data_IF_864745313724
#
_entry.id   IF_864745313724
#
_cell.length_a   1.000
_cell.length_b   1.000
_cell.length_c   1.000
_cell.angle_alpha   90.00
_cell.angle_beta   90.00
_cell.angle_gamma   90.00
#
_symmetry.space_group_name_H-M   'P 1'
#
loop_
_entity.id
_entity.type
_entity.pdbx_description
1 polymer ?
#
# COMPACT_ATOMS: atom_id res chain seq x y z
N UNK A 1 -37.23 11.94 -5.32
CA UNK A 1 -36.44 10.55 -5.51
C UNK A 1 -37.45 9.49 -5.68
N UNK A 2 -36.87 8.84 -6.69
CA UNK A 2 -37.92 7.29 -7.41
C UNK A 2 -37.18 6.56 -6.68
N UNK A 3 -37.95 5.40 -6.80
CA UNK A 3 -38.07 3.96 -6.07
C UNK A 3 -36.37 3.32 -6.65
N UNK A 4 -36.21 3.57 -7.97
CA UNK A 4 -35.12 2.98 -8.65
C UNK A 4 -33.97 3.60 -7.84
N UNK A 5 -34.38 4.87 -7.31
CA UNK A 5 -32.49 5.54 -7.20
C UNK A 5 -32.48 5.22 -5.47
N UNK A 6 -33.72 5.03 -4.78
CA UNK A 6 -33.33 4.39 -3.41
C UNK A 6 -32.54 3.26 -3.67
N UNK A 7 -33.72 2.28 -4.17
CA UNK A 7 -32.70 0.54 -5.05
C UNK A 7 -31.18 0.67 -4.82
N UNK A 8 -31.11 1.64 -5.99
CA UNK A 8 -29.85 1.77 -6.19
C UNK A 8 -28.85 2.43 -4.97
N UNK A 9 -28.87 3.09 -4.40
CA UNK A 9 -28.15 3.00 -3.21
C UNK A 9 -28.01 2.51 -2.16
N UNK A 10 -29.41 1.98 -1.94
CA UNK A 10 -29.50 0.59 -1.21
C UNK A 10 -28.47 -0.51 -1.56
N UNK A 11 -28.69 -0.90 -2.47
CA UNK A 11 -27.79 -2.04 -3.25
C UNK A 11 -26.25 -1.64 -3.47
N UNK A 12 -26.04 -0.12 -3.70
CA UNK A 12 -24.62 0.11 -3.76
C UNK A 12 -23.83 0.22 -1.96
N UNK A 13 -24.82 0.54 -1.35
CA UNK A 13 -24.19 0.48 0.03
C UNK A 13 -24.42 -0.89 0.88
N UNK A 14 -24.99 -1.87 0.22
CA UNK A 14 -24.94 -3.35 0.69
C UNK A 14 -23.70 -4.01 0.12
N UNK A 15 -23.35 -3.67 -1.12
CA UNK A 15 -21.92 -4.01 -1.55
C UNK A 15 -20.91 -3.86 -1.18
N UNK A 16 -20.88 -1.91 -0.85
CA UNK A 16 -19.83 -1.60 -0.23
C UNK A 16 -19.37 -2.77 1.31
N UNK A 17 -20.45 -2.89 1.98
CA UNK A 17 -19.81 -3.39 3.02
C UNK A 17 -19.16 -4.74 2.83
N UNK A 18 -20.26 -5.65 1.99
CA UNK A 18 -19.75 -7.20 1.61
C UNK A 18 -18.19 -6.88 1.17
N UNK A 19 -18.05 -6.07 0.27
CA UNK A 19 -16.68 -6.18 -0.50
C UNK A 19 -15.34 -5.29 1.04
N UNK A 20 -15.64 -4.85 1.81
CA UNK A 20 -15.03 -4.28 3.04
C UNK A 20 -15.28 -5.65 4.03
N UNK A 21 -16.07 -6.33 4.45
CA UNK A 21 -15.64 -7.67 4.72
C UNK A 21 -14.96 -8.80 4.40
N UNK A 22 -15.13 -8.83 3.21
CA UNK A 22 -14.33 -9.65 2.31
C UNK A 22 -12.48 -9.18 2.41
N UNK A 23 -12.34 -8.17 2.37
CA UNK A 23 -11.07 -7.24 2.26
C UNK A 23 -10.75 -7.18 4.00
N UNK A 24 -11.31 -7.29 4.86
CA UNK A 24 -10.92 -7.24 6.20
C UNK A 24 -10.77 -8.72 6.38
N UNK A 25 -11.32 -9.94 6.15
CA UNK A 25 -10.69 -11.09 6.04
C UNK A 25 -9.75 -11.92 6.07
N UNK A 26 -9.07 -11.09 5.06
CA UNK A 26 -7.89 -11.78 4.59
C UNK A 26 -7.75 -12.87 4.08
N UNK A 27 -9.04 -13.09 3.22
CA UNK A 27 -9.38 -14.45 2.64
C UNK A 27 -9.27 -14.09 1.46
N UNK A 28 -8.93 -14.69 0.15
CA UNK A 28 -8.59 -14.93 -1.27
C UNK A 28 -10.25 -14.67 -1.93
N UNK A 29 -10.83 -13.40 -2.54
CA UNK A 29 -11.83 -13.38 -3.31
C UNK A 29 -12.83 -14.68 -3.32
N UNK A 30 -12.11 -15.30 -3.87
CA UNK A 30 -12.53 -16.99 -4.47
C UNK A 30 -12.98 -17.51 -3.53
N UNK A 31 -12.16 -17.82 -2.21
CA UNK A 31 -12.71 -18.35 -0.68
C UNK A 31 -14.17 -17.72 0.06
N UNK A 32 -13.76 -16.66 -0.33
CA UNK A 32 -14.61 -15.68 0.60
C UNK A 32 -15.74 -15.64 0.33
N UNK A 33 -15.73 -15.57 -0.99
CA UNK A 33 -17.14 -15.69 -2.03
C UNK A 33 -17.99 -17.03 -2.33
N UNK A 34 -17.02 -18.06 -2.26
CA UNK A 34 -17.61 -19.19 -1.33
C UNK A 34 -18.14 -19.81 -0.20
N UNK A 35 -17.49 -19.39 0.24
CA UNK A 35 -18.18 -19.71 1.98
C UNK A 35 -19.49 -18.23 2.13
N UNK A 36 -19.33 -16.93 1.75
CA UNK A 36 -20.47 -16.46 1.88
C UNK A 36 -21.73 -16.64 0.68
N UNK A 37 -21.74 -17.83 -0.47
CA UNK A 37 -22.69 -18.27 -0.91
C UNK A 37 -22.34 -17.08 -2.20
N UNK A 38 -21.80 -16.21 -2.45
CA UNK A 38 -21.60 -14.77 -3.21
C UNK A 38 -21.11 -15.34 -5.00
N UNK A 39 -21.69 -15.18 -6.27
CA UNK A 39 -21.12 -15.73 -7.00
C UNK A 39 -20.02 -14.87 -7.21
N UNK A 40 -18.66 -15.54 -7.67
CA UNK A 40 -17.37 -14.45 -8.11
C UNK A 40 -17.59 -13.26 -9.00
N UNK A 41 -18.98 -13.76 -9.98
CA UNK A 41 -18.89 -12.52 -11.04
C UNK A 41 -19.90 -11.75 -10.38
N UNK A 42 -20.82 -12.01 -9.68
CA UNK A 42 -21.66 -11.03 -9.05
C UNK A 42 -20.97 -9.72 -8.24
N UNK A 43 -19.69 -10.70 -7.26
CA UNK A 43 -18.89 -9.48 -6.69
C UNK A 43 -17.82 -9.08 -7.34
N UNK A 44 -17.05 -9.39 -8.14
CA UNK A 44 -16.56 -8.52 -9.48
C UNK A 44 -17.36 -6.88 -9.92
N UNK A 45 -18.57 -7.78 -10.46
CA UNK A 45 -19.51 -6.71 -10.68
C UNK A 45 -19.98 -5.77 -9.99
N UNK A 46 -19.99 -5.88 -8.74
CA UNK A 46 -20.23 -5.08 -7.60
C UNK A 46 -19.59 -4.09 -7.47
N UNK A 47 -17.97 -4.97 -6.95
CA UNK A 47 -16.71 -4.43 -7.17
C UNK A 47 -16.83 -3.23 -8.06
N UNK A 48 -17.12 -3.28 -9.19
CA UNK A 48 -16.49 -2.10 -10.38
C UNK A 48 -17.67 -1.34 -10.32
N UNK A 49 -19.00 -1.49 -9.96
CA UNK A 49 -20.56 -0.54 -9.54
C UNK A 49 -19.54 0.47 -8.46
N UNK A 50 -19.05 -0.41 -7.56
CA UNK A 50 -18.64 0.43 -5.98
C UNK A 50 -17.50 1.65 -6.83
N UNK A 51 -16.65 1.42 -6.90
CA UNK A 51 -15.44 1.93 -7.40
C UNK A 51 -15.68 3.56 -8.57
N UNK A 52 -16.94 2.60 -9.53
CA UNK A 52 -17.64 4.16 -10.24
C UNK A 52 -18.36 4.81 -9.22
N UNK A 53 -18.86 4.37 -8.79
CA UNK A 53 -19.53 5.59 -7.65
C UNK A 53 -18.73 6.07 -6.58
N UNK A 54 -17.39 5.92 -6.28
CA UNK A 54 -16.49 6.55 -5.77
C UNK A 54 -15.51 7.41 -6.67
N UNK A 55 -15.61 7.32 -7.33
CA UNK A 55 -14.80 8.29 -8.51
C UNK A 55 -16.18 9.36 -9.12
N UNK A 56 -17.49 9.28 -9.24
CA UNK A 56 -18.36 10.34 -9.41
C UNK A 56 -17.95 11.38 -7.93
N UNK A 57 -18.24 10.57 -7.20
CA UNK A 57 -18.07 11.72 -5.73
C UNK A 57 -16.88 12.26 -5.56
N UNK A 58 -15.76 11.89 -6.39
CA UNK A 58 -14.66 12.33 -5.95
C UNK A 58 -14.54 13.92 -6.57
N UNK A 59 -14.24 15.35 -5.53
CA UNK A 59 -14.18 16.46 -6.32
C UNK A 59 -13.09 16.16 -7.74
N UNK A 60 -13.75 16.53 -8.69
CA UNK A 60 -12.84 17.00 -10.44
C UNK A 60 -11.99 18.04 -9.67
N UNK A 61 -10.93 17.44 -9.33
CA UNK A 61 -9.68 17.93 -9.83
C UNK A 61 -9.77 18.58 -10.74
N UNK A 62 -9.76 20.04 -11.56
CA UNK A 62 -9.98 20.29 -12.61
C UNK A 62 -8.47 20.10 -12.95
N UNK A 63 -8.25 20.61 -14.22
CA UNK A 63 -6.46 20.20 -14.72
C UNK A 63 -5.68 21.23 -13.42
N UNK A 64 -5.34 20.93 -12.69
CA UNK A 64 -4.43 21.17 -11.88
C UNK A 64 -3.23 20.83 -12.64
N UNK A 65 -2.25 21.89 -13.10
CA UNK A 65 -0.90 21.44 -13.45
C UNK A 65 -0.67 20.73 -12.80
N UNK A 66 -0.79 19.74 -13.75
CA UNK A 66 0.46 18.24 -13.51
C UNK A 66 1.66 18.78 -14.99
N UNK A 67 2.37 19.58 -14.55
CA UNK A 67 3.10 20.44 -15.13
C UNK A 67 4.17 19.34 -14.95
N UNK A 68 4.17 18.10 -16.05
CA UNK A 68 5.20 17.12 -16.31
C UNK A 68 6.56 17.83 -16.17
N UNK A 69 7.41 18.45 -14.74
CA UNK A 69 8.83 18.85 -14.40
C UNK A 69 9.69 17.77 -14.50
N UNK A 70 10.55 17.88 -15.53
CA UNK A 70 12.19 16.91 -15.59
C UNK A 70 12.50 16.68 -14.18
N UNK A 71 12.43 15.55 -13.86
CA UNK A 71 13.11 15.22 -12.44
C UNK A 71 14.49 15.06 -12.56
N UNK A 72 15.67 15.71 -12.23
CA UNK A 72 17.08 15.33 -12.79
C UNK A 72 17.40 14.51 -11.29
N UNK A 73 16.80 13.15 -12.06
CA UNK A 73 17.19 11.95 -11.30
C UNK A 73 18.76 11.74 -11.62
N UNK A 74 19.64 11.54 -10.40
CA UNK A 74 21.05 11.35 -10.28
C UNK A 74 21.14 9.74 -10.72
N UNK A 75 21.40 9.43 -12.41
CA UNK A 75 21.97 8.22 -13.11
C UNK A 75 23.35 7.88 -12.41
N UNK A 76 23.14 6.88 -11.79
CA UNK A 76 23.95 6.11 -11.09
C UNK A 76 23.65 5.23 -12.28
N UNK A 77 25.13 5.36 -13.03
CA UNK A 77 25.20 4.68 -14.24
C UNK A 77 26.07 3.36 -13.78
N UNK A 78 25.21 2.11 -13.84
CA UNK A 78 25.70 0.48 -14.11
C UNK A 78 24.64 0.04 -14.54
N UNK A 79 24.77 0.14 -16.37
CA UNK A 79 23.70 -0.91 -16.62
C UNK A 79 24.27 -2.41 -16.47
N UNK A 80 23.68 -2.93 -15.51
CA UNK A 80 23.22 -4.26 -15.52
C UNK A 80 21.69 -4.25 -14.77
N UNK A 81 20.77 -5.22 -15.26
CA UNK A 81 19.63 -5.73 -14.96
C UNK A 81 19.72 -5.78 -13.76
N UNK A 82 19.00 -5.18 -12.57
CA UNK A 82 18.84 -5.49 -11.52
C UNK A 82 17.70 -4.69 -10.97
N UNK A 83 16.72 -4.73 -10.76
CA UNK A 83 15.91 -4.37 -9.25
C UNK A 83 16.59 -3.59 -8.53
N UNK A 84 16.41 -2.18 -8.16
CA UNK A 84 16.71 -1.28 -7.63
C UNK A 84 16.15 -1.25 -6.08
N UNK A 85 16.71 -2.59 -5.40
CA UNK A 85 15.78 -3.19 -4.25
C UNK A 85 16.66 -2.07 -3.05
N UNK A 86 15.87 -0.95 -2.30
CA UNK A 86 16.23 0.14 -1.40
C UNK A 86 17.23 -0.75 -0.88
N UNK A 87 17.83 -0.42 -0.46
CA UNK A 87 19.41 -1.20 1.00
C UNK A 87 18.47 -1.80 1.89
N UNK A 88 17.76 -3.22 2.21
CA UNK A 88 16.97 -3.19 3.24
C UNK A 88 17.49 -3.66 4.33
N UNK A 89 17.46 -2.56 5.24
CA UNK A 89 18.20 -3.17 6.95
C UNK A 89 17.93 -4.23 7.31
N UNK A 90 18.12 -5.14 7.84
CA UNK A 90 18.10 -6.50 8.04
C UNK A 90 17.72 -6.59 9.67
N UNK A 91 18.68 -5.47 10.45
CA UNK A 91 18.18 -4.96 12.06
C UNK A 91 18.04 -3.81 12.40
N UNK A 92 17.21 -3.27 12.59
CA UNK A 92 16.88 -1.87 13.47
C UNK A 92 16.85 -1.31 14.94
N UNK A 93 17.83 -0.86 15.50
CA UNK A 93 17.92 -0.68 16.77
C UNK A 93 17.84 0.63 17.29
N UNK A 94 17.43 1.09 18.03
CA UNK A 94 17.03 2.50 18.81
C UNK A 94 16.69 2.50 20.16
N UNK A 95 17.54 3.30 20.22
CA UNK A 95 18.22 3.79 21.29
C UNK A 95 17.95 5.46 21.83
N UNK A 96 16.95 6.01 22.59
CA UNK A 96 16.19 6.76 22.89
C UNK A 96 16.63 7.88 21.61
N UNK A 97 17.26 8.99 21.24
CA UNK A 97 17.57 9.66 20.10
C UNK A 97 18.36 8.98 18.87
N UNK A 98 19.07 7.79 19.41
CA UNK A 98 19.58 7.45 18.48
C UNK A 98 19.07 6.28 17.51
N UNK A 99 19.32 5.71 16.25
CA UNK A 99 18.77 4.79 15.46
C UNK A 99 19.97 4.38 14.90
N UNK A 100 20.25 2.88 14.72
CA UNK A 100 20.91 2.12 14.06
C UNK A 100 20.79 1.08 12.84
N UNK A 101 21.17 1.26 11.84
CA UNK A 101 20.51 0.29 11.21
C UNK A 101 21.87 -0.72 10.56
N UNK A 102 21.40 -1.87 10.44
CA UNK A 102 22.25 -2.87 10.30
C UNK A 102 22.03 -3.46 8.90
N UNK A 103 22.84 -4.55 7.77
CA UNK A 103 22.36 -5.08 6.88
C UNK A 103 23.69 -6.20 7.37
N UNK A 104 22.71 -7.30 6.55
CA UNK A 104 23.54 -8.55 6.61
C UNK A 104 24.98 -8.59 6.18
N UNK A 105 25.31 -7.43 5.46
CA UNK A 105 27.03 -7.35 4.85
C UNK A 105 27.81 -6.36 6.20
N UNK A 106 27.39 -6.23 7.40
CA UNK A 106 28.16 -5.17 8.27
C UNK A 106 28.95 -6.72 8.46
N UNK A 107 30.41 -6.24 8.67
CA UNK A 107 31.55 -7.10 9.13
C UNK A 107 31.47 -6.62 10.91
N UNK A 108 31.81 -8.00 11.54
CA UNK A 108 32.04 -7.62 12.76
C UNK A 108 32.63 -6.70 13.36
N UNK A 109 34.03 -6.36 12.50
CA UNK A 109 34.73 -5.64 13.12
C UNK A 109 33.60 -3.90 13.04
N UNK A 110 32.70 -3.62 12.50
CA UNK A 110 31.93 -2.57 12.07
C UNK A 110 31.01 -2.54 12.89
N UNK A 111 30.31 -3.29 13.45
CA UNK A 111 29.09 -3.71 14.45
C UNK A 111 29.67 -3.23 15.66
N UNK A 112 30.67 -4.25 16.12
CA UNK A 112 31.43 -4.03 17.46
C UNK A 112 31.85 -2.55 17.87
N UNK A 113 32.50 -2.01 16.35
CA UNK A 113 33.54 -0.47 16.82
C UNK A 113 32.32 0.68 17.11
N UNK A 114 31.40 0.22 16.40
CA UNK A 114 30.10 1.46 16.13
C UNK A 114 29.20 0.92 17.65
N UNK A 115 28.97 -0.33 17.75
CA UNK A 115 28.46 0.01 19.34
C UNK A 115 29.07 0.18 21.08
N UNK A 116 30.69 0.28 20.30
CA UNK A 116 31.64 0.69 21.30
C UNK A 116 31.34 2.17 21.75
N UNK A 117 31.73 2.99 20.10
CA UNK A 117 31.32 4.12 19.99
C UNK A 117 29.88 4.89 20.76
N UNK A 118 28.77 4.16 20.19
CA UNK A 118 27.58 4.45 21.14
C UNK A 118 27.44 4.47 22.83
N UNK A 119 28.47 3.64 23.44
CA UNK A 119 28.47 3.21 24.69
C UNK A 119 28.74 4.72 25.27
N UNK A 120 29.11 6.10 24.66
CA UNK A 120 29.92 7.27 25.31
C UNK A 120 29.10 8.47 24.86
N UNK A 121 28.13 7.85 24.16
CA UNK A 121 26.82 8.99 23.94
C UNK A 121 26.06 8.85 24.92
N UNK A 122 25.91 9.92 25.63
CA UNK A 122 24.81 10.23 26.71
C UNK A 122 23.68 11.15 26.72
#
# INVERSE_FOLDING_TARGET
MSTREVTRKYRLSKWTQIIQECNNSGQTVSAWCQEHNISKNSYYYWLRKVREAAYENLPVVGPENNTIVPVDIPIHTAITDSSVEEPSCDIVLRLGSVTLELHNNASLALIENTLRALQNVR
#
